data_IF_396466359926
#
_entry.id   IF_396466359926
#
_cell.length_a   1.000
_cell.length_b   1.000
_cell.length_c   1.000
_cell.angle_alpha   90.00
_cell.angle_beta   90.00
_cell.angle_gamma   90.00
#
_symmetry.space_group_name_H-M   'P 1'
#
loop_
_entity.id
_entity.type
_entity.pdbx_description
1 polymer ?
#
# COMPACT_ATOMS: atom_id res chain seq x y z
N UNK A 1 -11.95 31.06 18.81
CA UNK A 1 -11.14 29.79 18.88
C UNK A 1 -10.41 29.97 17.83
N UNK A 2 -9.48 29.13 17.56
CA UNK A 2 -8.34 29.26 16.76
C UNK A 2 -8.79 28.31 16.08
N UNK A 3 -9.02 28.29 14.78
CA UNK A 3 -8.90 27.34 13.57
C UNK A 3 -8.31 26.28 13.86
N UNK A 4 -6.88 27.03 13.73
CA UNK A 4 -5.69 25.54 13.92
C UNK A 4 -5.53 24.51 15.14
N UNK A 5 -6.09 24.53 15.90
CA UNK A 5 -5.80 24.09 17.42
C UNK A 5 -6.63 22.69 17.34
N UNK A 6 -7.99 22.55 16.47
CA UNK A 6 -8.37 21.45 16.20
C UNK A 6 -7.79 20.84 15.18
N UNK A 7 -7.54 21.05 14.06
CA UNK A 7 -7.65 20.76 12.84
C UNK A 7 -5.86 20.19 13.10
N UNK A 8 -5.13 20.71 14.11
CA UNK A 8 -3.84 20.19 14.55
C UNK A 8 -3.77 18.67 15.00
N UNK A 9 -4.67 18.93 15.78
CA UNK A 9 -5.18 17.36 16.62
C UNK A 9 -5.91 16.20 15.93
N UNK A 10 -6.66 16.58 14.82
CA UNK A 10 -7.44 15.74 13.82
C UNK A 10 -5.50 15.14 12.61
N UNK A 11 -5.26 15.93 12.28
CA UNK A 11 -3.90 16.13 11.86
C UNK A 11 -2.66 14.90 12.05
N UNK A 12 -2.54 15.11 13.57
CA UNK A 12 -1.54 14.05 14.51
C UNK A 12 -2.54 12.32 14.31
N UNK A 13 -3.76 12.81 14.94
CA UNK A 13 -4.47 11.61 15.06
C UNK A 13 -4.79 10.87 13.85
N UNK A 14 -4.75 11.69 12.21
CA UNK A 14 -4.43 10.60 11.11
C UNK A 14 -3.16 9.98 10.66
N UNK A 15 -2.05 10.75 11.31
CA UNK A 15 -0.84 10.06 11.46
C UNK A 15 -0.46 8.92 12.09
N UNK A 16 -0.72 9.07 13.25
CA UNK A 16 -1.27 7.87 14.40
C UNK A 16 -2.10 7.02 13.63
N UNK A 17 -3.36 6.76 13.19
CA UNK A 17 -3.72 5.57 12.44
C UNK A 17 -2.92 5.21 11.30
N UNK A 18 -2.72 5.84 10.47
CA UNK A 18 -1.39 5.60 8.98
C UNK A 18 -0.09 5.10 9.49
N UNK A 19 0.53 5.53 11.04
CA UNK A 19 1.99 4.91 11.19
C UNK A 19 1.39 3.20 11.70
N UNK A 20 0.03 3.12 12.66
CA UNK A 20 -0.30 1.61 11.98
C UNK A 20 -0.76 1.06 11.31
N UNK A 21 -1.08 1.36 9.83
CA UNK A 21 -1.91 0.18 9.14
C UNK A 21 0.05 0.10 8.64
N UNK A 22 1.19 0.87 8.98
CA UNK A 22 2.39 1.33 7.82
C UNK A 22 3.48 0.00 8.66
N UNK A 23 3.07 0.60 10.01
CA UNK A 23 3.45 -0.68 10.76
C UNK A 23 3.12 -2.22 10.99
N UNK A 24 1.87 -2.47 10.46
CA UNK A 24 1.23 -3.47 10.38
C UNK A 24 1.74 -3.73 9.00
N UNK A 25 1.04 -3.61 7.83
CA UNK A 25 2.13 -3.37 6.27
C UNK A 25 3.91 -4.02 6.73
N UNK A 26 4.77 -3.63 7.36
CA UNK A 26 6.26 -3.83 7.62
C UNK A 26 6.08 -5.11 8.13
N UNK A 27 5.57 -5.76 9.40
CA UNK A 27 5.41 -6.64 10.22
C UNK A 27 5.01 -7.90 9.51
N UNK A 28 4.07 -7.70 8.26
CA UNK A 28 3.36 -8.36 7.52
C UNK A 28 4.45 -9.28 6.34
N UNK A 29 5.48 -7.94 5.93
CA UNK A 29 6.48 -8.15 4.66
C UNK A 29 7.48 -8.99 5.96
N UNK A 30 7.91 -8.32 6.52
CA UNK A 30 9.09 -8.53 7.47
C UNK A 30 8.89 -10.09 7.99
N UNK A 31 7.77 -10.60 8.69
CA UNK A 31 7.74 -11.72 9.67
C UNK A 31 6.86 -12.71 8.73
N UNK A 32 5.65 -12.09 8.23
CA UNK A 32 4.65 -13.29 7.42
C UNK A 32 5.17 -13.63 6.35
N UNK A 33 5.75 -12.77 5.39
CA UNK A 33 6.11 -13.20 3.99
C UNK A 33 7.45 -13.41 3.88
N UNK A 34 8.33 -12.72 4.84
CA UNK A 34 9.42 -13.08 4.99
C UNK A 34 10.25 -12.72 3.63
N UNK A 35 9.42 -11.62 2.83
CA UNK A 35 10.29 -11.24 1.48
C UNK A 35 9.94 -9.79 1.51
N UNK A 36 11.57 -9.42 1.99
CA UNK A 36 11.55 -7.29 1.77
C UNK A 36 12.02 -7.64 0.15
N UNK A 37 10.81 -6.71 -0.43
CA UNK A 37 10.94 -6.35 -1.85
C UNK A 37 11.50 -4.63 -2.15
N UNK A 38 12.41 -4.79 -3.03
CA UNK A 38 13.05 -2.89 -3.06
C UNK A 38 12.00 -2.20 -3.03
N UNK A 39 10.71 -2.36 -3.62
CA UNK A 39 9.45 -1.36 -3.14
C UNK A 39 9.08 -1.27 -2.57
N UNK A 40 9.47 -1.69 -0.96
CA UNK A 40 8.58 -1.73 -0.27
C UNK A 40 9.99 -0.58 0.62
N UNK A 41 10.36 -0.36 0.21
CA UNK A 41 11.62 0.76 0.47
C UNK A 41 10.71 2.48 0.28
N UNK A 42 9.94 2.28 -0.99
CA UNK A 42 9.72 3.23 -1.46
C UNK A 42 8.40 3.69 -0.90
N UNK A 43 7.85 2.90 -0.61
CA UNK A 43 6.39 2.73 0.43
C UNK A 43 6.84 3.30 1.77
N UNK A 44 7.84 3.10 2.51
CA UNK A 44 8.34 3.19 3.88
C UNK A 44 8.85 5.07 3.84
N UNK A 45 9.68 5.32 2.79
CA UNK A 45 9.90 6.60 2.34
C UNK A 45 8.96 7.46 2.55
N UNK A 46 8.04 7.01 1.89
CA UNK A 46 6.76 8.03 1.76
C UNK A 46 6.43 8.65 2.80
N UNK A 47 6.22 7.38 4.02
CA UNK A 47 5.67 7.22 5.64
C UNK A 47 6.78 8.35 6.30
N UNK A 48 8.39 8.59 5.82
CA UNK A 48 9.11 9.46 6.48
C UNK A 48 8.64 10.87 6.08
N UNK A 49 8.70 11.08 4.50
CA UNK A 49 8.24 11.76 3.94
C UNK A 49 6.99 12.51 4.54
N UNK A 50 6.00 11.90 4.64
CA UNK A 50 4.88 12.30 5.32
C UNK A 50 4.75 12.61 6.66
N UNK A 51 5.43 12.05 7.56
CA UNK A 51 6.06 13.00 9.02
C UNK A 51 6.69 14.17 8.84
N UNK A 52 7.75 14.03 7.95
CA UNK A 52 8.42 15.54 7.31
C UNK A 52 7.87 16.26 6.88
N UNK A 53 6.34 16.50 6.04
CA UNK A 53 5.21 17.11 5.56
C UNK A 53 4.17 17.86 7.04
N UNK A 54 4.17 16.82 7.87
CA UNK A 54 3.60 17.33 8.97
C UNK A 54 4.40 17.97 10.02
N UNK A 55 5.45 18.07 10.31
CA UNK A 55 6.30 18.94 10.89
C UNK A 55 6.33 20.45 10.74
N UNK A 56 6.54 20.81 9.46
CA UNK A 56 6.84 22.46 8.85
C UNK A 56 5.37 22.68 9.30
N UNK A 57 4.24 21.99 8.87
CA UNK A 57 2.50 22.40 9.16
C UNK A 57 2.81 22.79 10.51
N UNK A 58 2.88 22.19 11.31
CA UNK A 58 2.77 22.37 12.71
C UNK A 58 3.63 23.59 13.09
N UNK A 59 4.69 24.18 13.09
CA UNK A 59 5.60 24.98 13.04
C UNK A 59 4.64 26.24 12.14
N UNK A 60 4.53 26.21 11.49
CA UNK A 60 3.44 27.01 10.18
C UNK A 60 2.43 27.38 11.02
N UNK A 61 1.55 27.01 11.67
CA UNK A 61 0.09 26.98 12.36
C UNK A 61 0.67 27.76 13.74
N UNK A 62 1.75 27.61 14.26
CA UNK A 62 2.39 28.50 15.22
C UNK A 62 2.56 30.19 15.17
N UNK A 63 2.72 29.86 13.90
CA UNK A 63 3.60 31.37 12.87
C UNK A 63 1.84 32.20 12.62
N UNK A 64 0.97 31.40 12.81
CA UNK A 64 -0.09 31.92 12.38
C UNK A 64 -1.40 31.49 11.18
N UNK A 65 -0.77 30.68 10.93
CA UNK A 65 -1.96 29.50 10.05
C UNK A 65 -3.49 29.42 10.29
N UNK A 66 -4.18 29.65 9.94
CA UNK A 66 -5.75 29.46 9.97
C UNK A 66 -6.24 31.00 10.79
N UNK A 67 -5.38 31.62 11.06
CA UNK A 67 -5.78 33.22 11.85
C UNK A 67 -6.07 34.23 10.58
N UNK A 68 -7.13 35.20 10.89
CA UNK A 68 -7.43 35.73 9.90
C UNK A 68 -6.16 36.65 9.16
N UNK A 69 -5.77 37.14 8.13
CA UNK A 69 -4.28 38.32 7.74
C UNK A 69 -4.93 39.12 8.81
N UNK A 70 -6.02 39.90 8.92
CA UNK A 70 -5.77 41.34 9.82
C UNK A 70 -5.09 40.70 11.36
N UNK A 71 -5.30 40.28 11.91
CA UNK A 71 -4.33 39.72 12.85
C UNK A 71 -3.08 38.82 13.10
N UNK A 72 -2.31 38.90 11.81
CA UNK A 72 -0.88 38.29 11.86
C UNK A 72 0.07 39.70 11.28
N UNK A 73 0.87 40.17 12.04
CA UNK A 73 2.04 40.51 11.41
C UNK A 73 2.37 39.99 10.36
N UNK A 74 2.79 41.32 9.21
CA UNK A 74 3.55 40.30 8.19
C UNK A 74 4.97 39.55 7.94
N UNK A 75 5.72 39.61 9.29
CA UNK A 75 7.21 38.76 9.10
C UNK A 75 6.65 38.14 9.55
N UNK A 76 5.38 37.48 10.60
CA UNK A 76 5.21 36.06 11.10
C UNK A 76 4.26 35.24 9.96
N UNK A 77 3.43 36.47 9.02
CA UNK A 77 2.99 35.89 7.81
C UNK A 77 3.57 35.37 6.35
N UNK A 78 5.05 36.12 6.46
CA UNK A 78 5.65 35.40 4.99
C UNK A 78 6.54 34.56 6.06
N UNK A 79 6.66 34.12 7.09
CA UNK A 79 7.50 32.92 7.99
C UNK A 79 6.53 31.74 7.62
N UNK A 80 5.40 31.92 8.47
CA UNK A 80 4.08 30.63 8.28
C UNK A 80 4.05 29.99 6.25
N UNK A 81 4.00 30.84 5.84
CA UNK A 81 3.64 30.61 4.20
C UNK A 81 5.21 30.14 3.87
N UNK A 82 6.25 30.37 3.92
CA UNK A 82 7.53 29.44 3.81
C UNK A 82 7.73 28.28 4.79
N UNK A 83 7.34 27.99 5.88
CA UNK A 83 6.91 26.75 6.84
C UNK A 83 5.60 26.15 5.48
N UNK A 84 4.88 26.52 5.20
CA UNK A 84 3.65 25.70 4.72
C UNK A 84 4.43 25.35 3.37
N UNK A 85 5.17 25.93 2.40
CA UNK A 85 5.63 25.58 1.11
C UNK A 85 6.60 24.31 1.11
N UNK A 86 7.38 24.59 2.12
CA UNK A 86 8.46 23.39 2.52
C UNK A 86 7.90 22.28 3.14
N UNK A 87 6.20 22.15 3.58
CA UNK A 87 5.61 21.31 4.37
C UNK A 87 4.68 20.51 3.00
N UNK A 88 4.25 21.46 2.60
CA UNK A 88 3.84 21.09 0.60
C UNK A 88 4.67 20.16 -0.28
N UNK A 89 5.86 20.83 -0.36
CA UNK A 89 6.78 20.27 -1.05
C UNK A 89 7.62 18.55 -0.75
N UNK A 90 7.07 18.32 0.96
CA UNK A 90 7.09 17.20 1.40
C UNK A 90 6.15 16.56 1.11
N UNK A 91 4.98 17.13 1.57
CA UNK A 91 3.96 16.31 0.57
C UNK A 91 3.71 15.98 -0.40
N UNK A 92 4.17 16.56 -1.55
CA UNK A 92 3.90 15.97 -2.93
C UNK A 92 5.39 14.98 -3.05
N UNK A 93 6.16 15.05 -2.14
CA UNK A 93 7.04 13.88 -2.35
C UNK A 93 6.56 11.99 -1.98
N UNK A 94 6.05 12.65 -0.89
CA UNK A 94 5.56 11.96 -0.09
C UNK A 94 4.02 10.68 -1.11
N UNK A 95 3.11 11.66 -1.88
CA UNK A 95 2.40 11.40 -2.88
C UNK A 95 2.82 10.70 -3.77
N UNK A 96 3.79 11.17 -4.49
CA UNK A 96 4.64 10.74 -5.14
C UNK A 96 4.97 8.93 -5.14
N UNK A 97 5.64 9.29 -3.93
CA UNK A 97 6.33 8.02 -3.59
C UNK A 97 5.65 6.86 -3.26
N UNK A 98 4.33 6.92 -2.40
CA UNK A 98 3.25 6.12 -2.74
C UNK A 98 2.58 6.05 -3.79
N UNK A 99 2.29 6.54 -5.12
CA UNK A 99 2.04 6.24 -6.36
C UNK A 99 3.32 5.43 -6.72
N UNK A 100 4.14 5.49 -6.88
CA UNK A 100 5.51 4.90 -7.36
C UNK A 100 5.33 3.58 -6.52
N UNK A 101 5.32 3.27 -5.16
CA UNK A 101 5.24 1.93 -4.79
C UNK A 101 3.52 0.83 -5.20
N UNK A 102 2.69 1.92 -5.06
CA UNK A 102 1.12 0.96 -6.19
C UNK A 102 1.59 1.23 -7.33
N UNK A 103 1.98 1.45 -8.25
CA UNK A 103 2.70 1.44 -9.79
C UNK A 103 3.40 -0.04 -9.90
N UNK A 104 4.46 -0.36 -8.81
CA UNK A 104 5.01 -1.09 -8.89
C UNK A 104 4.56 -2.42 -8.63
N UNK A 105 3.57 -1.74 -7.34
CA UNK A 105 2.57 -3.23 -6.99
C UNK A 105 1.93 -3.83 -7.94
N UNK A 106 1.40 -2.97 -8.74
CA UNK A 106 0.60 -3.09 -10.05
C UNK A 106 0.92 -4.29 -10.94
N UNK A 107 2.26 -3.72 -11.09
CA UNK A 107 3.38 -4.23 -12.32
C UNK A 107 3.24 -5.58 -12.08
N UNK A 108 3.41 -6.18 -11.01
CA UNK A 108 3.81 -7.39 -10.37
C UNK A 108 2.53 -8.36 -10.50
N UNK A 109 1.21 -7.50 -10.58
CA UNK A 109 0.00 -8.31 -10.74
C UNK A 109 -0.40 -8.60 -11.72
N UNK A 110 0.06 -7.25 -12.77
CA UNK A 110 0.02 -7.58 -14.50
C UNK A 110 0.75 -8.71 -14.84
N UNK A 111 0.40 -9.18 -15.65
CA UNK A 111 0.78 -10.59 -16.53
C UNK A 111 0.55 -9.59 -18.21
N UNK A 112 -0.26 -8.89 -18.42
CA UNK A 112 -0.22 -8.59 -20.13
C UNK A 112 0.54 -7.47 -20.26
N UNK A 113 1.23 -7.60 -21.02
CA UNK A 113 2.45 -6.68 -21.39
C UNK A 113 1.70 -5.01 -21.85
N UNK A 114 0.79 -4.97 -22.91
CA UNK A 114 0.37 -4.03 -22.55
C UNK A 114 -0.37 -3.08 -21.63
N UNK A 115 -0.87 -3.30 -20.46
CA UNK A 115 -1.26 -3.32 -19.43
C UNK A 115 -0.49 -2.78 -18.70
N UNK A 116 1.00 -3.56 -18.76
CA UNK A 116 2.05 -3.35 -17.77
C UNK A 116 2.83 -1.64 -18.35
N UNK A 117 2.99 -1.46 -19.53
CA UNK A 117 3.21 -0.28 -20.37
C UNK A 117 2.49 0.95 -20.14
N UNK A 118 1.55 0.59 -19.84
CA UNK A 118 0.17 2.15 -19.20
C UNK A 118 0.62 2.19 -18.47
N UNK A 119 0.87 1.48 -17.16
CA UNK A 119 1.25 1.37 -15.61
C UNK A 119 2.82 2.36 -15.52
N UNK A 120 3.39 1.81 -16.49
CA UNK A 120 5.15 2.68 -16.48
C UNK A 120 4.86 3.89 -16.69
N UNK A 121 4.22 4.06 -17.80
CA UNK A 121 3.59 5.51 -18.48
C UNK A 121 2.82 6.40 -17.27
N UNK A 122 2.29 5.40 -16.40
CA UNK A 122 1.55 6.78 -15.74
C UNK A 122 1.93 7.26 -14.32
N UNK A 123 2.99 5.90 -14.10
CA UNK A 123 4.02 6.11 -12.89
C UNK A 123 5.07 7.32 -13.33
N UNK A 124 5.77 7.23 -14.68
CA UNK A 124 6.59 8.57 -14.69
C UNK A 124 5.79 9.80 -15.48
N UNK A 125 4.25 10.03 -15.87
CA UNK A 125 3.94 10.86 -15.95
C UNK A 125 3.43 11.46 -14.86
N UNK A 126 3.04 10.55 -13.83
CA UNK A 126 3.06 10.94 -11.91
C UNK A 126 4.20 11.91 -11.32
N UNK A 127 5.26 10.62 -11.70
CA UNK A 127 6.30 11.68 -11.69
C UNK A 127 6.89 13.07 -12.01
N UNK A 128 6.20 12.97 -13.37
CA UNK A 128 6.78 14.37 -13.86
C UNK A 128 6.03 15.72 -13.94
N UNK A 129 4.69 15.18 -13.14
CA UNK A 129 3.14 16.27 -12.98
C UNK A 129 3.86 16.53 -11.30
N UNK A 130 4.34 15.34 -10.80
CA UNK A 130 4.96 16.09 -9.35
C UNK A 130 5.72 16.97 -8.79
N UNK A 131 6.49 16.73 -10.04
CA UNK A 131 8.34 17.64 -10.11
C UNK A 131 7.81 19.31 -10.94
N UNK A 132 6.48 18.79 -11.44
CA UNK A 132 5.87 20.50 -12.35
C UNK A 132 5.66 20.95 -10.99
N UNK A 133 4.32 19.98 -10.38
CA UNK A 133 3.67 20.84 -8.81
C UNK A 133 5.29 21.35 -8.14
N UNK A 134 5.97 20.79 -7.37
CA UNK A 134 6.78 21.36 -6.89
C UNK A 134 7.62 22.37 -6.97
N UNK A 135 7.82 22.49 -8.52
CA UNK A 135 8.26 23.82 -9.49
C UNK A 135 7.14 24.83 -9.23
N UNK A 136 6.30 24.65 -9.79
CA UNK A 136 5.10 26.18 -9.32
C UNK A 136 4.68 26.04 -8.18
N UNK A 137 5.34 25.65 -6.91
CA UNK A 137 5.11 26.17 -5.55
C UNK A 137 6.56 27.41 -5.72
N UNK A 138 7.39 26.83 -6.00
CA UNK A 138 8.72 27.69 -5.72
C UNK A 138 8.74 28.88 -6.81
N UNK A 139 8.27 28.71 -7.92
CA UNK A 139 8.33 29.65 -9.18
C UNK A 139 7.26 30.69 -8.59
N UNK A 140 6.37 30.72 -7.65
CA UNK A 140 5.74 31.82 -7.85
C UNK A 140 6.04 33.41 -7.37
N UNK A 141 5.32 34.20 -8.01
CA UNK A 141 6.10 35.52 -7.70
C UNK A 141 5.85 36.07 -6.16
N UNK A 142 5.32 35.44 -5.97
CA UNK A 142 4.84 35.82 -4.39
C UNK A 142 5.33 35.31 -2.90
N UNK A 143 6.55 33.84 -3.50
CA UNK A 143 7.29 33.43 -2.76
C UNK A 143 8.37 33.95 -1.71
N UNK A 144 8.29 34.04 -0.89
CA UNK A 144 9.93 34.56 -0.08
C UNK A 144 10.88 34.25 -0.45
N UNK A 145 11.28 33.75 -1.02
CA UNK A 145 12.79 33.22 -1.98
C UNK A 145 12.25 34.41 -3.09
N UNK A 146 11.91 34.45 -4.00
CA UNK A 146 11.23 35.42 -5.18
C UNK A 146 11.70 37.12 -4.37
N UNK A 147 11.20 37.23 -3.37
CA UNK A 147 10.99 38.51 -2.76
C UNK A 147 12.89 38.90 -2.68
N UNK A 148 13.04 37.89 -2.47
CA UNK A 148 14.62 38.16 -1.71
C UNK A 148 15.65 37.97 -3.23
N UNK A 149 15.52 37.09 -4.37
CA UNK A 149 16.04 37.04 -5.50
C UNK A 149 15.78 37.89 -6.30
N UNK A 150 15.18 38.57 -6.55
CA UNK A 150 14.79 39.13 -7.76
C UNK A 150 14.65 38.70 -8.95
N UNK A 151 14.05 37.15 -9.13
CA UNK A 151 14.05 36.58 -10.25
C UNK A 151 12.67 36.80 -10.87
N UNK A 152 13.02 36.11 -12.45
CA UNK A 152 11.88 36.36 -13.15
C UNK A 152 10.63 35.40 -12.53
N UNK A 153 9.37 36.28 -12.80
CA UNK A 153 7.98 36.37 -12.02
C UNK A 153 6.93 35.67 -13.21
N UNK A 154 7.06 34.18 -13.51
CA UNK A 154 6.03 33.55 -14.43
C UNK A 154 4.39 34.51 -14.42
N UNK A 155 4.73 35.18 -16.18
CA UNK A 155 3.55 36.11 -16.15
C UNK A 155 1.89 35.81 -15.65
N UNK A 156 0.95 36.28 -15.78
CA UNK A 156 0.00 36.27 -15.49
C UNK A 156 -1.17 34.94 -16.60
N UNK A 157 -0.35 35.09 -17.65
CA UNK A 157 -0.63 33.79 -18.88
C UNK A 157 -0.39 32.49 -17.96
N UNK A 158 0.55 32.22 -17.06
CA UNK A 158 0.10 30.79 -16.54
C UNK A 158 -0.49 30.47 -15.22
N UNK A 159 -1.61 31.33 -14.81
CA UNK A 159 -2.44 31.44 -13.89
C UNK A 159 -3.31 30.04 -13.93
N UNK A 160 -3.46 29.37 -14.54
CA UNK A 160 -4.05 28.31 -15.10
C UNK A 160 -3.47 26.77 -15.19
N UNK A 161 -2.00 27.35 -14.96
CA UNK A 161 -1.11 25.98 -15.14
C UNK A 161 -1.27 25.42 -13.55
N UNK A 162 -1.54 25.82 -12.10
CA UNK A 162 -1.32 24.87 -11.34
C UNK A 162 -3.34 24.38 -11.11
N UNK A 163 -4.42 25.12 -11.50
CA UNK A 163 -5.34 24.75 -12.09
C UNK A 163 -5.50 23.43 -12.47
N UNK A 164 -4.91 23.08 -13.99
CA UNK A 164 -4.54 21.81 -14.41
C UNK A 164 -3.53 20.32 -13.89
N UNK A 165 -2.49 21.24 -12.92
CA UNK A 165 -2.51 20.19 -12.32
C UNK A 165 -2.74 19.69 -11.17
N UNK A 166 -3.75 20.66 -10.54
CA UNK A 166 -4.97 19.87 -9.33
C UNK A 166 -5.38 18.59 -10.39
N UNK A 167 -6.20 19.35 -11.78
CA UNK A 167 -6.72 18.61 -12.30
C UNK A 167 -6.44 16.61 -12.62
N UNK A 168 -5.15 17.36 -12.99
CA UNK A 168 -4.05 16.06 -13.69
C UNK A 168 -4.10 14.98 -12.26
N UNK A 169 -3.58 15.42 -10.84
CA UNK A 169 -3.73 15.24 -9.78
C UNK A 169 -5.01 13.91 -9.41
N UNK A 170 -5.87 14.95 -9.83
CA UNK A 170 -7.59 13.81 -9.70
C UNK A 170 -7.43 12.36 -10.53
N UNK A 171 -7.11 13.29 -11.91
CA UNK A 171 -7.15 11.80 -12.75
C UNK A 171 -6.14 10.59 -12.62
N UNK A 172 -5.27 11.15 -12.03
CA UNK A 172 -4.40 10.50 -11.92
C UNK A 172 -4.63 9.41 -10.55
N UNK A 173 -4.87 10.17 -9.67
CA UNK A 173 -5.74 9.22 -8.76
C UNK A 173 -6.80 8.30 -8.87
N UNK A 174 -7.94 8.96 -9.69
CA UNK A 174 -8.62 8.01 -10.19
C UNK A 174 -8.48 6.89 -11.13
N UNK A 175 -7.36 6.89 -11.80
CA UNK A 175 -6.80 5.58 -12.54
C UNK A 175 -6.07 4.92 -11.63
N UNK A 176 -5.26 5.35 -10.31
CA UNK A 176 -4.77 4.34 -9.49
C UNK A 176 -5.66 3.58 -8.94
N UNK A 177 -7.64 4.15 -8.50
CA UNK A 177 -8.22 3.50 -7.98
C UNK A 177 -8.77 2.75 -8.95
N UNK A 178 -9.43 3.02 -9.97
CA UNK A 178 -10.35 2.34 -10.92
C UNK A 178 -9.37 0.82 -11.35
N UNK A 179 -8.11 1.24 -11.71
CA UNK A 179 -7.11 0.39 -12.54
C UNK A 179 -7.09 -1.16 -11.83
N UNK A 180 -6.79 -1.34 -10.34
CA UNK A 180 -6.64 -2.77 -10.26
C UNK A 180 -8.14 -3.13 -10.05
N UNK A 181 -9.33 -2.52 -10.02
CA UNK A 181 -10.51 -3.14 -10.18
C UNK A 181 -10.92 -3.81 -11.35
N UNK A 182 -10.47 -2.89 -12.68
CA UNK A 182 -10.69 -3.43 -13.86
C UNK A 182 -9.67 -4.96 -13.97
N UNK A 183 -8.71 -5.05 -13.74
CA UNK A 183 -7.90 -6.21 -14.11
C UNK A 183 -8.66 -7.08 -13.10
N UNK A 184 -9.10 -6.69 -11.67
CA UNK A 184 -9.28 -7.71 -10.98
C UNK A 184 -10.79 -8.78 -11.39
N UNK A 185 -11.78 -7.92 -12.23
CA UNK A 185 -13.13 -8.16 -11.87
C UNK A 185 -13.26 -9.11 -13.43
N UNK A 186 -12.14 -9.53 -14.56
CA UNK A 186 -11.94 -11.02 -14.96
C UNK A 186 -11.52 -11.90 -14.15
N UNK A 187 -10.97 -11.95 -12.87
CA UNK A 187 -9.95 -12.76 -12.76
C UNK A 187 -10.91 -13.76 -11.46
N UNK A 188 -11.10 -14.93 -11.67
CA UNK A 188 -11.75 -15.68 -10.34
C UNK A 188 -11.20 -16.14 -9.34
N UNK A 189 -10.91 -15.24 -8.41
CA UNK A 189 -10.33 -14.67 -6.98
C UNK A 189 -10.91 -15.34 -5.91
N UNK A 190 -10.52 -15.87 -4.94
CA UNK A 190 -11.24 -16.26 -3.66
C UNK A 190 -11.85 -14.82 -2.80
N UNK A 191 -13.00 -15.11 -2.32
CA UNK A 191 -14.16 -13.86 -1.93
C UNK A 191 -13.00 -13.15 -0.93
N UNK A 192 -12.10 -13.61 0.09
CA UNK A 192 -11.47 -13.44 0.52
C UNK A 192 -10.18 -12.46 0.17
N UNK A 193 -9.35 -12.41 -1.31
CA UNK A 193 -9.35 -11.46 -2.20
C UNK A 193 -9.98 -10.43 -2.76
N UNK A 194 -11.03 -10.59 -3.17
CA UNK A 194 -12.17 -9.69 -3.38
C UNK A 194 -12.58 -8.97 -2.46
N UNK A 195 -12.67 -8.97 -1.20
CA UNK A 195 -12.90 -7.98 0.03
C UNK A 195 -11.86 -7.21 -0.03
N UNK A 196 -10.48 -7.98 0.31
CA UNK A 196 -9.19 -6.62 0.77
C UNK A 196 -9.57 -5.68 -0.66
N UNK A 197 -9.42 -5.83 -1.84
CA UNK A 197 -9.40 -5.64 -2.94
C UNK A 197 -10.42 -4.48 -3.04
N UNK A 198 -11.76 -4.75 -2.42
CA UNK A 198 -13.08 -3.62 -2.33
C UNK A 198 -13.00 -2.59 -1.15
N UNK A 199 -12.28 -3.54 -0.28
CA UNK A 199 -11.91 -2.60 0.81
C UNK A 199 -10.77 -1.27 0.39
N UNK A 200 -9.48 -1.79 -0.20
CA UNK A 200 -8.57 -0.72 -0.83
C UNK A 200 -9.24 0.28 -1.74
N UNK A 201 -10.40 -0.09 -2.40
CA UNK A 201 -11.33 0.64 -3.31
C UNK A 201 -11.86 2.05 -3.10
N UNK A 202 -12.39 1.03 -1.31
CA UNK A 202 -13.21 2.28 -0.68
C UNK A 202 -12.14 3.82 -0.67
N UNK A 203 -10.85 3.40 0.06
CA UNK A 203 -9.66 3.95 0.54
C UNK A 203 -9.76 5.21 -0.70
N UNK A 204 -9.67 4.09 -2.43
CA UNK A 204 -9.02 5.07 -3.48
C UNK A 204 -10.28 6.07 -3.99
N UNK A 205 -11.60 5.92 -3.45
CA UNK A 205 -12.29 6.27 -3.96
C UNK A 205 -12.48 8.20 -3.09
N UNK A 206 -12.19 7.88 -1.79
CA UNK A 206 -12.32 8.76 -0.42
C UNK A 206 -10.99 9.52 -0.75
N UNK A 207 -10.06 8.81 -1.13
CA UNK A 207 -8.76 9.93 -1.59
C UNK A 207 -9.37 10.79 -2.93
N UNK A 208 -9.59 10.28 -3.84
CA UNK A 208 -10.50 11.02 -4.92
C UNK A 208 -11.58 12.47 -4.50
N UNK A 209 -12.62 11.98 -3.77
CA UNK A 209 -13.00 13.09 -2.68
C UNK A 209 -12.30 14.70 -1.98
N UNK A 210 -11.00 13.34 -1.38
CA UNK A 210 -10.33 14.70 -0.68
C UNK A 210 -9.77 15.39 -1.76
N UNK A 211 -9.21 14.87 -3.05
CA UNK A 211 -8.70 15.28 -3.80
C UNK A 211 -9.24 16.69 -4.86
N UNK A 212 -10.88 16.27 -4.85
CA UNK A 212 -11.62 17.77 -4.98
C UNK A 212 -12.04 18.60 -4.19
N UNK A 213 -12.12 18.33 -3.17
CA UNK A 213 -12.65 19.45 -1.93
C UNK A 213 -11.09 19.76 -1.72
N UNK A 214 -9.74 19.74 -1.86
CA UNK A 214 -8.60 20.52 -1.89
C UNK A 214 -8.67 21.60 -3.77
N UNK A 215 -8.84 20.83 -4.29
CA UNK A 215 -9.27 22.17 -5.67
C UNK A 215 -10.43 22.67 -4.97
N UNK A 216 -11.59 22.77 -4.50
CA UNK A 216 -12.27 23.89 -4.14
C UNK A 216 -11.91 24.68 -3.58
N UNK A 217 -11.54 24.10 -2.26
CA UNK A 217 -10.68 24.86 -1.48
C UNK A 217 -9.26 26.14 -1.91
N UNK A 218 -8.60 25.66 -3.34
CA UNK A 218 -8.10 26.72 -3.80
C UNK A 218 -8.41 27.71 -4.59
N UNK A 219 -9.93 26.89 -4.86
CA UNK A 219 -10.69 28.17 -5.84
C UNK A 219 -11.33 29.19 -4.67
N UNK A 220 -11.04 29.10 -3.37
CA UNK A 220 -12.12 29.56 -1.94
C UNK A 220 -11.07 30.75 -2.09
N UNK A 221 -9.57 30.45 -1.79
CA UNK A 221 -8.45 31.07 -1.29
C UNK A 221 -7.81 31.82 -2.86
N UNK A 222 -8.24 31.84 -3.55
CA UNK A 222 -8.46 33.28 -4.91
C UNK A 222 -8.70 34.40 -4.42
N UNK A 223 -10.06 34.40 -3.50
CA UNK A 223 -11.40 35.08 -3.53
C UNK A 223 -11.47 35.81 -2.28
N UNK A 224 -10.87 34.96 -1.17
CA UNK A 224 -11.34 35.55 0.17
C UNK A 224 -9.81 35.64 1.31
N UNK A 225 -8.74 35.01 0.83
CA UNK A 225 -7.30 35.18 1.96
C UNK A 225 -6.63 34.26 1.97
N UNK A 226 -5.48 34.27 2.04
CA UNK A 226 -4.35 33.18 2.03
C UNK A 226 -4.06 32.69 2.81
N UNK A 227 -4.22 32.85 5.03
CA UNK A 227 -3.75 32.45 5.86
C UNK A 227 -4.93 31.65 6.11
N UNK A 228 -5.88 31.95 6.18
CA UNK A 228 -7.20 31.60 6.73
C UNK A 228 -8.08 30.40 6.26
N UNK A 229 -7.77 30.65 4.85
CA UNK A 229 -8.33 29.46 3.92
C UNK A 229 -7.28 28.09 3.49
N UNK A 230 -6.22 28.86 3.28
CA UNK A 230 -4.98 27.85 3.50
C UNK A 230 -4.88 27.13 4.13
N UNK A 231 -5.76 26.93 5.70
CA UNK A 231 -6.14 25.72 6.33
C UNK A 231 -6.79 24.81 5.85
N UNK A 232 -7.42 25.09 5.48
CA UNK A 232 -8.26 24.13 4.84
C UNK A 232 -8.12 22.67 3.98
N UNK A 233 -7.42 23.99 2.70
CA UNK A 233 -5.89 23.16 2.04
C UNK A 233 -5.18 22.18 2.52
N UNK A 234 -4.55 23.16 3.04
CA UNK A 234 -3.38 21.75 4.10
C UNK A 234 -4.37 20.08 4.57
N UNK A 235 -5.26 20.93 5.10
CA UNK A 235 -5.91 19.63 6.35
C UNK A 235 -6.19 18.50 5.21
N UNK A 236 -6.91 19.10 3.98
CA UNK A 236 -7.69 17.97 2.80
C UNK A 236 -6.53 17.37 2.13
N UNK A 237 -5.26 18.15 1.77
CA UNK A 237 -3.52 17.69 1.31
C UNK A 237 -3.59 16.61 2.36
N UNK A 238 -3.17 16.81 3.83
CA UNK A 238 -3.11 15.92 4.73
C UNK A 238 -3.77 14.29 4.74
N UNK A 239 -5.28 14.44 4.66
CA UNK A 239 -6.00 13.61 4.46
C UNK A 239 -6.19 12.71 3.41
N UNK A 240 -5.90 13.23 2.42
CA UNK A 240 -5.67 12.96 0.84
C UNK A 240 -4.41 11.59 0.90
N UNK A 241 -3.04 12.08 1.43
CA UNK A 241 -1.95 11.26 1.51
C UNK A 241 -2.02 9.97 2.51
N UNK A 242 -2.58 10.11 3.75
CA UNK A 242 -2.88 9.54 4.64
C UNK A 242 -3.71 8.28 3.83
N UNK A 243 -5.16 9.06 3.50
CA UNK A 243 -5.94 7.86 3.03
C UNK A 243 -5.10 6.99 1.89
N UNK A 244 -4.35 7.70 1.19
CA UNK A 244 -3.44 7.35 -0.19
C UNK A 244 -2.26 6.42 0.56
N UNK A 245 -1.47 6.64 1.40
CA UNK A 245 -0.62 5.67 2.27
C UNK A 245 -1.37 4.75 2.92
N UNK A 246 -2.69 4.64 3.50
CA UNK A 246 -3.72 3.59 3.96
C UNK A 246 -3.88 2.71 3.17
N UNK A 247 -4.79 3.20 2.04
CA UNK A 247 -4.76 2.49 0.26
C UNK A 247 -3.91 1.36 -0.36
N UNK A 248 -2.82 2.07 0.01
CA UNK A 248 -1.71 1.18 -0.66
C UNK A 248 -0.97 0.25 0.66
N UNK A 249 -1.37 0.31 1.82
CA UNK A 249 -1.04 -0.89 2.67
C UNK A 249 -1.86 -2.10 2.60
N UNK A 250 -3.17 -1.77 2.63
CA UNK A 250 -4.22 -3.10 2.68
C UNK A 250 -3.42 -4.14 1.54
N UNK A 251 -3.22 -4.14 0.30
CA UNK A 251 -3.40 -5.51 -0.25
C UNK A 251 -1.74 -6.02 0.42
N UNK A 252 -0.77 -5.52 1.05
CA UNK A 252 0.24 -6.27 1.25
C UNK A 252 -0.17 -6.98 2.87
N UNK A 253 -1.05 -6.55 3.52
CA UNK A 253 -1.46 -6.81 4.87
C UNK A 253 -2.62 -8.09 4.31
N UNK A 254 -2.69 -8.57 3.30
CA UNK A 254 -3.47 -9.92 3.11
C UNK A 254 -3.58 -11.00 3.97
N UNK A 255 -2.09 -11.22 3.73
CA UNK A 255 -1.79 -12.70 4.63
C UNK A 255 -2.01 -12.84 5.78
N UNK A 256 -1.97 -11.62 6.72
CA UNK A 256 -2.56 -11.48 7.87
C UNK A 256 -3.37 -11.45 8.52
N UNK A 257 -4.61 -11.19 7.69
CA UNK A 257 -5.84 -11.59 7.49
C UNK A 257 -6.18 -12.81 7.43
N UNK A 258 -5.90 -13.88 6.48
CA UNK A 258 -5.68 -15.00 6.26
C UNK A 258 -5.11 -15.70 7.54
N UNK A 259 -4.49 -15.89 8.28
CA UNK A 259 -4.19 -16.24 8.97
C UNK A 259 -4.79 -15.65 10.76
N UNK A 260 -5.13 -14.76 10.33
CA UNK A 260 -5.68 -14.26 11.65
C UNK A 260 -7.07 -14.49 11.60
N UNK A 261 -7.93 -15.02 10.42
CA UNK A 261 -9.62 -15.68 10.06
C UNK A 261 -9.57 -16.93 10.25
N UNK A 262 -8.42 -17.73 10.15
CA UNK A 262 -8.22 -19.03 9.86
C UNK A 262 -7.82 -19.96 10.94
N UNK A 263 -7.18 -18.74 12.03
CA UNK A 263 -7.25 -19.14 13.58
C UNK A 263 -8.53 -18.97 14.00
N UNK A 264 -9.13 -18.04 14.12
CA UNK A 264 -10.59 -17.32 14.38
C UNK A 264 -11.48 -18.75 14.33
N UNK A 265 -11.77 -18.76 13.19
CA UNK A 265 -12.43 -20.00 12.21
C UNK A 265 -12.21 -21.36 13.04
N UNK A 266 -10.59 -21.54 12.98
CA UNK A 266 -10.63 -22.86 13.81
C UNK A 266 -11.08 -22.93 14.97
N UNK A 267 -10.72 -21.87 15.96
CA UNK A 267 -11.26 -21.79 17.51
C UNK A 267 -12.58 -22.07 17.87
N UNK A 268 -13.50 -21.60 16.30
CA UNK A 268 -15.47 -21.93 16.38
C UNK A 268 -15.49 -23.25 16.04
N UNK A 269 -14.57 -23.89 14.96
CA UNK A 269 -15.15 -25.34 14.73
C UNK A 269 -14.41 -26.08 15.89
N UNK A 270 -13.43 -26.20 16.98
CA UNK A 270 -12.94 -26.21 17.95
C UNK A 270 -13.94 -26.78 19.20
N UNK A 271 -14.92 -25.87 18.91
CA UNK A 271 -15.91 -25.36 20.16
C UNK A 271 -17.02 -26.04 19.89
N UNK A 272 -17.31 -26.54 18.78
CA UNK A 272 -18.24 -27.37 18.51
C UNK A 272 -18.54 -29.22 18.23
N UNK A 273 -16.73 -29.04 18.55
CA UNK A 273 -16.35 -30.94 18.32
C UNK A 273 -16.48 -30.98 19.73
N UNK A 274 -16.56 -30.05 20.57
CA UNK A 274 -16.23 -30.47 22.30
C UNK A 274 -17.67 -30.78 22.55
N UNK A 275 -18.56 -30.22 22.24
CA UNK A 275 -20.09 -30.04 22.48
C UNK A 275 -20.83 -31.21 21.68
N UNK A 276 -19.88 -32.31 20.99
CA UNK A 276 -21.26 -33.41 20.38
C UNK A 276 -20.70 -34.42 20.87
N UNK A 277 -19.38 -34.81 21.92
CA UNK A 277 -18.68 -35.77 22.78
C UNK A 277 -19.63 -35.77 24.35
N UNK A 278 -20.69 -36.06 24.33
CA UNK A 278 -21.60 -36.54 25.66
C UNK A 278 -21.12 -38.24 25.76
N UNK A 279 -20.60 -38.89 27.12
CA UNK A 279 -19.97 -40.15 26.72
C UNK A 279 -20.75 -41.13 27.44
N UNK A 280 -20.83 -41.95 25.80
CA UNK A 280 -21.64 -43.45 26.23
C UNK A 280 -21.31 -43.91 27.11
N UNK A 281 -21.96 -44.94 27.44
CA UNK A 281 -21.86 -45.88 28.67
C UNK A 281 -21.06 -47.16 28.04
N UNK A 282 -19.58 -47.52 29.03
CA UNK A 282 -18.89 -48.79 28.74
C UNK A 282 -19.86 -50.53 28.39
N UNK A 283 -19.78 -50.88 27.65
CA UNK A 283 -19.95 -52.33 27.45
C UNK A 283 -18.46 -53.07 27.62
N UNK A 284 -18.87 -54.31 28.41
CA UNK A 284 -17.17 -55.17 28.28
C UNK A 284 -17.32 -56.04 27.00
N UNK A 285 -15.67 -56.33 27.48
CA UNK A 285 -15.32 -57.37 26.01
C UNK A 285 -15.34 -58.64 25.78
N UNK A 286 -15.82 -59.06 24.73
CA UNK A 286 -15.88 -60.49 24.94
C UNK A 286 -14.73 -60.90 24.80
N UNK A 287 -14.26 -62.43 25.35
CA UNK A 287 -13.78 -63.32 25.25
C UNK A 287 -13.10 -64.38 24.08
N UNK A 288 -12.08 -63.98 23.73
CA UNK A 288 -11.07 -65.37 22.66
C UNK A 288 -11.19 -66.38 23.58
N UNK A 289 -12.15 -67.32 21.94
CA UNK A 289 -12.10 -68.73 22.20
C UNK A 289 -10.98 -68.93 20.98
N UNK A 290 -10.16 -70.15 21.20
CA UNK A 290 -9.05 -70.68 20.55
C UNK A 290 -10.25 -71.70 19.96
N UNK A 291 -9.69 -72.53 18.57
CA UNK A 291 -10.19 -73.66 18.18
C UNK A 291 -9.25 -73.54 16.87
N UNK A 292 -8.63 -74.61 16.56
CA UNK A 292 -7.61 -75.43 15.72
C UNK A 292 -8.50 -76.16 14.77
N UNK A 293 -8.36 -76.30 13.13
CA UNK A 293 -8.43 -77.73 12.91
C UNK A 293 -7.88 -77.46 11.19
N UNK A 294 -7.50 -78.42 10.93
CA UNK A 294 -6.42 -78.64 9.91
C UNK A 294 -7.64 -79.33 8.35
N UNK A 295 -6.76 -78.71 7.36
CA UNK A 295 -6.83 -79.59 6.25
C UNK A 295 -8.56 -79.29 5.25
N UNK A 296 -8.00 -78.75 3.85
CA UNK A 296 -7.85 -79.34 3.12
C UNK A 296 -9.52 -78.80 2.12
N UNK A 297 -9.16 -78.19 0.50
CA UNK A 297 -10.11 -78.92 -0.29
C UNK A 297 -10.66 -77.54 -1.37
N UNK A 298 -9.62 -77.25 -1.65
CA UNK A 298 -10.66 -76.68 -3.53
C UNK A 298 -11.29 -75.32 -3.68
N UNK A 299 -10.83 -74.42 -4.56
CA UNK A 299 -11.43 -73.96 -5.55
C UNK A 299 -12.40 -72.36 -5.58
N UNK A 300 -11.61 -71.54 -5.68
CA UNK A 300 -12.24 -70.42 -6.89
C UNK A 300 -13.05 -69.35 -6.00
N UNK A 301 -13.03 -68.17 -6.71
CA UNK A 301 -13.40 -66.99 -6.80
C UNK A 301 -13.18 -65.74 -6.43
N UNK A 302 -12.43 -65.36 -7.54
CA UNK A 302 -12.70 -63.37 -7.62
C UNK A 302 -12.33 -62.48 -6.50
N UNK A 303 -11.55 -62.02 -6.76
CA UNK A 303 -12.05 -59.85 -6.30
C UNK A 303 -11.45 -59.25 -5.20
N UNK A 304 -9.90 -59.09 -5.69
CA UNK A 304 -9.51 -57.18 -5.79
C UNK A 304 -9.65 -56.64 -4.50
N UNK A 305 -8.40 -56.07 -4.40
CA UNK A 305 -7.96 -54.94 -3.69
C UNK A 305 -7.56 -54.92 -2.14
N UNK A 306 -5.71 -54.73 -2.41
CA UNK A 306 -4.70 -53.42 -1.60
C UNK A 306 -4.62 -53.56 0.04
N UNK A 307 -3.73 -54.32 0.11
CA UNK A 307 -3.19 -53.58 1.81
C UNK A 307 -2.04 -53.00 1.31
N UNK A 308 -1.60 -52.05 1.90
CA UNK A 308 0.20 -51.56 1.84
C UNK A 308 0.50 -52.15 2.67
N UNK A 309 2.05 -52.89 3.10
CA UNK A 309 3.08 -53.04 4.01
C UNK A 309 4.30 -52.92 3.40
N UNK A 310 4.72 -51.13 3.37
CA UNK A 310 6.43 -51.00 2.90
C UNK A 310 7.12 -52.36 3.90
N UNK A 311 7.91 -52.70 3.06
CA UNK A 311 9.28 -53.65 3.85
C UNK A 311 9.62 -54.33 3.10
N UNK A 312 10.76 -53.63 2.16
CA UNK A 312 11.62 -54.35 1.18
C UNK A 312 13.08 -54.26 1.37
N UNK A 313 14.02 -55.09 1.69
CA UNK A 313 15.24 -54.59 1.82
C UNK A 313 16.06 -54.44 1.33
N UNK A 314 17.73 -54.95 0.95
CA UNK A 314 18.64 -53.63 1.17
C UNK A 314 18.86 -54.27 -0.75
N UNK A 315 19.80 -53.12 -1.56
CA UNK A 315 20.22 -53.49 -2.61
C UNK A 315 21.19 -52.02 -3.00
N UNK A 316 22.19 -52.11 -3.06
CA UNK A 316 23.67 -51.94 -3.43
C UNK A 316 24.05 -50.46 -3.73
N UNK A 317 25.37 -49.94 -3.55
CA UNK A 317 26.45 -48.89 -4.24
C UNK A 317 26.45 -49.19 -6.16
N UNK A 318 26.61 -47.90 -6.56
CA UNK A 318 27.17 -47.70 -7.87
C UNK A 318 28.22 -46.72 -7.78
N UNK A 319 29.59 -47.19 -7.82
CA UNK A 319 30.54 -46.16 -8.19
C UNK A 319 30.42 -45.31 -9.42
N UNK A 320 31.09 -44.05 -9.84
CA UNK A 320 31.85 -43.20 -10.24
C UNK A 320 31.78 -43.46 -11.99
N UNK A 321 31.41 -42.84 -12.72
CA UNK A 321 32.05 -42.16 -13.85
C UNK A 321 32.13 -40.52 -14.61
N UNK A 322 33.21 -40.35 -14.25
CA UNK A 322 33.77 -39.41 -15.54
C UNK A 322 33.29 -37.54 -15.23
N UNK A 323 34.55 -36.56 -14.84
CA UNK A 323 34.60 -35.26 -15.66
C UNK A 323 34.65 -34.80 -16.67
N UNK A 324 34.09 -33.29 -16.71
CA UNK A 324 34.20 -32.80 -18.34
C UNK A 324 35.37 -32.54 -19.10
N UNK A 325 36.06 -32.84 -20.15
CA UNK A 325 37.03 -31.97 -20.71
C UNK A 325 37.10 -30.32 -20.68
N UNK A 326 38.19 -29.67 -21.20
CA UNK A 326 38.65 -28.40 -20.70
C UNK A 326 38.24 -27.71 -22.18
N UNK A 327 38.45 -26.10 -22.23
CA UNK A 327 38.63 -25.71 -23.57
C UNK A 327 39.64 -24.90 -23.96
N UNK A 328 39.73 -24.95 -25.49
CA UNK A 328 40.71 -24.30 -25.95
C UNK A 328 40.87 -22.78 -26.44
N UNK A 329 41.97 -22.04 -26.15
CA UNK A 329 42.34 -20.97 -26.40
C UNK A 329 42.86 -20.35 -28.11
N UNK A 330 42.23 -19.36 -27.82
CA UNK A 330 42.95 -18.15 -29.23
C UNK A 330 43.98 -19.05 -30.46
N UNK A 331 43.47 -18.24 -31.43
CA UNK A 331 44.67 -18.85 -32.76
C UNK A 331 44.41 -17.17 -33.34
N UNK A 332 45.54 -16.15 -33.38
CA UNK A 332 45.96 -15.16 -34.20
C UNK A 332 46.53 -15.92 -35.51
N UNK A 333 45.66 -15.00 -36.55
CA UNK A 333 46.51 -14.69 -38.44
C UNK A 333 45.72 -15.37 -39.60
N UNK A 334 45.22 -14.11 -39.96
CA UNK A 334 46.04 -13.25 -41.13
C UNK A 334 45.16 -11.81 -41.11
#
# INVERSE_FOLDING_TARGET
MTTGGWALRLIWALVGITAIFVALRLYTRLVVVKNYAKDDNFFNLSFVLFISCVIPITISTHYGLGKYDSEVSPENAEKALMWLDIGATCGVFSLASVKWSLGLLLQRIVIIRWQRLIIYFIMVLSLVLSIAAVAMIWLRCESPVQRVAHAYCFSSALRQIPTALFISSIVSNCFYAFFPWFILWNLNMNRREKIGIAVSMSFGLFAIVCSVERLNERHVIANTGYLHDGMGLVFWSVIENSVTIICAAIPACRPLYKGCMDKLFASSKNKKRVSAQTPDTPTPPRSRRQENDLENGRQSSTGRVKTNVDGGGPFYELHDIDSPPPSPQSVDTD
#
